data_IF_005024605069
#
_entry.id   IF_005024605069
#
_cell.length_a   1.000
_cell.length_b   1.000
_cell.length_c   1.000
_cell.angle_alpha   90.00
_cell.angle_beta   90.00
_cell.angle_gamma   90.00
#
_symmetry.space_group_name_H-M   'P 1'
#
loop_
_entity.id
_entity.type
_entity.pdbx_description
1 polymer ?
#
# COMPACT_ATOMS: atom_id res chain seq x y z
N UNK A 1 6.62 -30.18 12.28
CA UNK A 1 6.82 -31.83 12.70
C UNK A 1 5.94 -31.65 13.97
N UNK A 2 4.98 -31.95 14.51
CA UNK A 2 4.21 -32.88 14.15
C UNK A 2 2.66 -32.20 14.09
N UNK A 3 1.88 -32.85 13.13
CA UNK A 3 0.22 -32.88 13.27
C UNK A 3 -0.59 -32.68 14.61
N UNK A 4 -1.33 -32.59 15.10
CA UNK A 4 -2.50 -32.19 16.23
C UNK A 4 -4.23 -31.94 15.77
N UNK A 5 -4.75 -32.99 15.40
CA UNK A 5 -6.44 -33.56 15.37
C UNK A 5 -6.53 -31.94 16.19
N UNK A 6 -7.80 -31.32 16.09
CA UNK A 6 -8.78 -31.15 17.28
C UNK A 6 -10.20 -31.68 16.29
N UNK A 7 -10.98 -32.94 17.20
CA UNK A 7 -12.03 -33.22 17.26
C UNK A 7 -13.59 -32.05 17.01
N UNK A 8 -14.23 -32.35 16.50
CA UNK A 8 -15.67 -32.51 16.61
C UNK A 8 -16.26 -32.16 18.26
N UNK A 9 -16.85 -31.48 18.62
CA UNK A 9 -18.17 -31.57 19.82
C UNK A 9 -18.94 -30.73 19.43
N UNK A 10 -19.88 -31.59 18.45
CA UNK A 10 -21.62 -31.11 18.07
C UNK A 10 -22.55 -31.78 19.84
N UNK A 11 -22.91 -31.34 20.55
CA UNK A 11 -23.61 -31.42 21.57
C UNK A 11 -24.81 -31.84 20.44
N UNK A 12 -25.18 -33.32 20.57
CA UNK A 12 -26.71 -34.20 21.18
C UNK A 12 -27.82 -33.45 20.34
N UNK A 13 -28.54 -34.80 19.34
CA UNK A 13 -29.60 -34.89 19.20
C UNK A 13 -30.83 -34.44 20.16
N UNK A 14 -31.78 -33.65 19.86
CA UNK A 14 -33.42 -34.13 20.23
C UNK A 14 -33.74 -34.56 18.96
N UNK A 15 -34.32 -35.37 18.83
CA UNK A 15 -34.97 -36.53 18.22
C UNK A 15 -36.75 -36.05 18.04
N UNK A 16 -37.20 -35.81 16.61
CA UNK A 16 -38.54 -35.37 16.49
C UNK A 16 -38.73 -35.67 15.67
N UNK A 17 -39.30 -36.90 14.49
CA UNK A 17 -39.69 -37.24 13.32
C UNK A 17 -40.25 -36.16 12.59
N UNK A 18 -40.01 -35.99 11.40
CA UNK A 18 -40.36 -35.27 10.45
C UNK A 18 -40.06 -35.41 9.15
N UNK A 19 -40.05 -36.30 8.29
CA UNK A 19 -39.30 -35.90 7.05
C UNK A 19 -40.19 -34.60 6.17
N UNK A 20 -39.48 -33.57 5.89
CA UNK A 20 -39.94 -32.61 5.47
C UNK A 20 -38.37 -31.89 4.77
N UNK A 21 -37.99 -31.71 3.55
CA UNK A 21 -37.42 -30.29 3.00
C UNK A 21 -36.14 -31.08 3.48
N UNK A 22 -35.11 -31.55 2.46
CA UNK A 22 -33.67 -31.55 2.37
C UNK A 22 -33.43 -30.27 1.89
N UNK A 23 -32.84 -29.26 2.94
CA UNK A 23 -32.47 -27.87 2.31
C UNK A 23 -30.99 -28.54 2.11
N UNK A 24 -30.82 -27.89 0.47
CA UNK A 24 -30.25 -27.59 -0.53
C UNK A 24 -29.43 -26.34 -0.29
N UNK A 25 -28.55 -26.58 0.64
CA UNK A 25 -27.53 -25.11 0.73
C UNK A 25 -26.81 -25.05 -0.68
N UNK A 26 -26.90 -23.97 -1.33
CA UNK A 26 -25.96 -23.56 -2.32
C UNK A 26 -25.32 -22.51 -2.01
N UNK A 27 -24.07 -23.04 -1.76
CA UNK A 27 -22.62 -21.98 -1.10
C UNK A 27 -21.91 -21.58 -2.55
N UNK A 28 -22.30 -20.30 -3.08
CA UNK A 28 -21.57 -19.41 -4.07
C UNK A 28 -20.14 -19.99 -3.44
N UNK A 29 -19.62 -21.10 -4.19
CA UNK A 29 -18.09 -21.78 -3.91
C UNK A 29 -17.28 -20.33 -4.52
N UNK A 30 -16.37 -19.63 -3.61
CA UNK A 30 -15.62 -18.11 -3.32
C UNK A 30 -14.02 -18.90 -4.65
N UNK A 31 -14.39 -18.52 -5.39
CA UNK A 31 -13.55 -18.82 -6.34
C UNK A 31 -11.94 -19.18 -6.10
N UNK A 32 -11.20 -19.69 -5.84
CA UNK A 32 -9.98 -19.82 -5.25
C UNK A 32 -9.11 -19.67 -6.09
N UNK A 33 -9.51 -19.88 -7.72
CA UNK A 33 -8.26 -19.38 -8.85
C UNK A 33 -8.23 -18.09 -8.84
N UNK A 34 -9.05 -16.83 -8.22
CA UNK A 34 -9.01 -15.15 -8.86
C UNK A 34 -8.13 -15.17 -7.22
N UNK A 35 -7.97 -15.98 -6.09
CA UNK A 35 -6.96 -15.47 -5.14
C UNK A 35 -5.32 -16.42 -5.48
N UNK A 36 -5.48 -17.13 -6.35
CA UNK A 36 -4.05 -17.86 -6.31
C UNK A 36 -3.34 -17.01 -7.29
N UNK A 37 -3.79 -16.47 -8.24
CA UNK A 37 -3.61 -15.44 -9.58
C UNK A 37 -3.02 -13.97 -8.88
N UNK A 38 -3.80 -13.70 -7.92
CA UNK A 38 -3.63 -12.70 -7.26
C UNK A 38 -2.18 -12.46 -6.07
N UNK A 39 -1.81 -13.95 -5.35
CA UNK A 39 -0.43 -14.54 -5.11
C UNK A 39 0.64 -14.63 -5.88
N UNK A 40 0.69 -14.94 -7.01
CA UNK A 40 0.78 -14.84 -8.35
C UNK A 40 1.64 -13.44 -8.63
N UNK A 41 1.17 -12.69 -8.47
CA UNK A 41 1.30 -10.90 -8.50
C UNK A 41 2.67 -10.97 -6.77
N UNK A 42 2.59 -11.54 -6.19
CA UNK A 42 3.66 -10.74 -5.33
C UNK A 42 3.14 -9.76 -4.43
N UNK A 43 2.36 -9.60 -3.66
CA UNK A 43 1.87 -8.44 -2.98
C UNK A 43 2.64 -7.65 -1.60
N UNK A 44 3.78 -9.16 -1.68
CA UNK A 44 4.41 -9.38 -0.07
C UNK A 44 5.78 -8.53 -1.19
N UNK A 45 6.09 -8.83 -2.57
CA UNK A 45 7.53 -8.14 -3.11
C UNK A 45 7.31 -6.49 -3.05
N UNK A 46 6.02 -5.95 -3.81
CA UNK A 46 5.35 -5.00 -3.71
C UNK A 46 5.36 -4.43 -2.00
N UNK A 47 5.05 -4.93 -1.39
CA UNK A 47 5.19 -4.33 0.30
C UNK A 47 7.02 -3.84 0.55
N UNK A 48 7.30 -4.88 0.47
CA UNK A 48 8.66 -4.59 0.93
C UNK A 48 9.62 -3.71 0.00
N UNK A 49 9.30 -3.59 -1.22
CA UNK A 49 9.73 -2.15 -2.10
C UNK A 49 9.39 -1.35 -1.94
N UNK A 50 7.79 -0.81 -0.90
CA UNK A 50 7.16 0.60 -0.71
C UNK A 50 8.06 0.64 0.37
N UNK A 51 8.87 -0.40 1.48
CA UNK A 51 9.25 -0.01 2.55
C UNK A 51 10.58 0.44 2.45
N UNK A 52 11.49 -0.65 1.59
CA UNK A 52 12.78 -0.08 1.49
C UNK A 52 12.76 1.81 0.71
N UNK A 53 12.29 1.54 -0.42
CA UNK A 53 12.08 3.35 -1.29
C UNK A 53 11.79 4.24 -0.09
N UNK A 54 10.94 3.97 0.83
CA UNK A 54 10.46 4.87 1.69
C UNK A 54 11.75 5.37 2.54
N UNK A 55 12.65 4.14 3.29
CA UNK A 55 13.86 4.45 3.84
C UNK A 55 14.87 4.65 3.67
N UNK A 56 14.73 4.68 2.39
CA UNK A 56 15.83 4.97 1.38
C UNK A 56 15.64 6.58 1.04
N UNK A 57 14.06 6.96 0.78
CA UNK A 57 13.73 8.31 0.86
C UNK A 57 13.79 9.28 1.90
N UNK A 58 14.13 8.39 3.45
CA UNK A 58 14.18 9.19 4.85
C UNK A 58 15.95 9.07 4.80
N UNK A 59 16.65 8.26 4.13
CA UNK A 59 17.83 8.72 4.15
C UNK A 59 18.62 9.51 4.01
N UNK A 60 18.16 9.71 2.05
CA UNK A 60 17.88 10.95 1.26
C UNK A 60 17.55 12.21 2.03
N UNK A 61 16.98 12.25 2.68
CA UNK A 61 16.59 13.84 3.49
C UNK A 61 17.35 14.07 4.60
N UNK A 62 18.02 12.56 5.31
CA UNK A 62 18.75 12.89 6.47
C UNK A 62 20.58 13.55 6.03
N UNK A 63 20.73 13.23 4.74
CA UNK A 63 22.18 13.28 4.22
C UNK A 63 22.23 15.06 3.66
N UNK A 64 20.91 15.41 3.25
CA UNK A 64 20.72 16.40 2.86
C UNK A 64 20.74 17.73 4.05
N UNK A 65 20.34 17.17 4.89
CA UNK A 65 19.84 18.38 6.20
C UNK A 65 20.85 19.40 6.24
N UNK A 66 21.73 19.39 6.17
CA UNK A 66 23.05 20.22 5.81
C UNK A 66 22.91 21.07 5.20
N UNK A 67 22.41 20.90 4.17
CA UNK A 67 22.42 21.64 2.69
C UNK A 67 21.02 22.43 2.86
N UNK A 68 20.14 22.10 3.46
CA UNK A 68 18.83 23.06 3.67
C UNK A 68 19.17 24.36 4.26
N UNK A 69 18.95 25.56 3.73
CA UNK A 69 19.01 26.59 4.52
C UNK A 69 17.43 27.39 5.54
N UNK A 70 16.61 26.41 5.53
CA UNK A 70 15.51 26.30 6.71
C UNK A 70 15.10 24.82 6.53
N UNK A 71 15.11 24.42 7.87
CA UNK A 71 14.49 22.82 8.09
C UNK A 71 13.09 22.45 8.42
N UNK A 72 12.41 23.71 7.83
CA UNK A 72 11.15 23.39 7.79
C UNK A 72 10.67 22.13 6.71
N UNK A 73 11.03 22.94 5.30
CA UNK A 73 10.42 21.77 3.98
C UNK A 73 11.38 20.16 4.35
N UNK A 74 12.51 19.91 5.23
CA UNK A 74 13.15 18.87 5.13
C UNK A 74 12.08 17.88 6.53
N UNK A 75 11.81 18.54 7.64
CA UNK A 75 10.73 18.10 8.50
C UNK A 75 9.63 17.74 7.91
N UNK A 76 8.80 18.55 7.16
CA UNK A 76 8.03 18.07 6.35
C UNK A 76 7.63 16.98 5.64
N UNK A 77 8.47 16.51 4.92
CA UNK A 77 9.11 15.86 3.86
C UNK A 77 9.32 14.34 4.91
N UNK A 78 9.79 14.56 5.80
CA UNK A 78 9.95 13.56 6.71
C UNK A 78 8.72 12.80 7.01
N UNK A 79 7.89 13.58 7.78
CA UNK A 79 6.80 13.45 8.32
C UNK A 79 5.37 12.88 7.76
N UNK A 80 5.22 13.59 6.26
CA UNK A 80 4.71 13.31 5.21
C UNK A 80 5.11 11.55 4.41
N UNK A 81 6.44 11.24 4.91
CA UNK A 81 6.74 9.84 4.44
C UNK A 81 6.45 8.63 5.13
N UNK A 82 6.09 8.97 6.12
CA UNK A 82 5.87 7.87 7.37
C UNK A 82 5.32 6.88 7.14
N UNK A 83 3.75 7.43 6.54
CA UNK A 83 2.53 6.65 6.31
C UNK A 83 3.20 5.27 5.31
N UNK A 84 3.83 5.75 4.36
CA UNK A 84 4.27 4.67 2.99
C UNK A 84 4.56 3.22 3.83
N UNK A 85 5.81 3.63 4.99
CA UNK A 85 6.45 2.47 5.60
C UNK A 85 4.80 1.96 6.42
N UNK A 86 4.02 2.54 7.18
CA UNK A 86 3.38 1.57 7.81
C UNK A 86 1.80 0.94 6.30
N UNK A 87 2.01 1.98 5.71
CA UNK A 87 0.94 0.92 4.36
C UNK A 87 1.68 -0.40 3.57
N UNK A 88 2.83 0.02 3.68
CA UNK A 88 3.72 -1.07 3.01
C UNK A 88 4.38 -2.31 3.92
N UNK A 89 3.93 -2.05 5.38
CA UNK A 89 3.56 -3.48 6.19
C UNK A 89 2.54 -4.09 6.62
N UNK A 90 1.65 -3.41 6.45
CA UNK A 90 -0.09 -3.67 6.29
C UNK A 90 -0.17 -4.23 5.22
N UNK A 91 0.81 -4.04 4.03
CA UNK A 91 0.30 -4.36 2.39
C UNK A 91 1.39 -6.33 2.75
N UNK A 92 2.26 -5.98 3.70
CA UNK A 92 2.90 -7.72 3.81
C UNK A 92 1.89 -8.55 4.38
N UNK A 93 1.23 -7.97 5.70
CA UNK A 93 0.20 -8.82 6.39
C UNK A 93 -0.84 -8.81 5.82
N UNK A 94 -1.39 -8.37 4.96
CA UNK A 94 -2.63 -8.35 3.78
C UNK A 94 -2.07 -9.80 3.18
N UNK A 95 -0.70 -10.81 3.04
CA UNK A 95 -0.74 -11.82 2.16
C UNK A 95 -1.41 -12.68 2.68
N UNK A 96 -1.79 -12.48 4.30
CA UNK A 96 -2.58 -13.71 5.18
C UNK A 96 -4.36 -13.94 4.72
N UNK A 97 -4.98 -12.82 3.60
CA UNK A 97 -5.97 -12.85 3.28
C UNK A 97 -7.23 -12.68 4.34
N UNK A 98 -6.70 -12.16 5.27
CA UNK A 98 -7.87 -11.34 6.56
C UNK A 98 -8.79 -10.34 5.57
N UNK A 99 -9.97 -10.85 5.83
CA UNK A 99 -11.01 -9.71 4.66
C UNK A 99 -10.65 -8.38 5.33
N UNK A 100 -10.81 -8.07 6.91
CA UNK A 100 -10.35 -6.73 7.68
C UNK A 100 -9.09 -6.44 7.50
N UNK A 101 -8.07 -7.06 7.17
CA UNK A 101 -6.77 -6.38 7.20
C UNK A 101 -6.60 -5.63 5.50
N UNK A 102 -7.25 -6.71 4.57
CA UNK A 102 -7.20 -6.10 3.14
C UNK A 102 -7.77 -4.65 2.93
N UNK A 103 -9.27 -4.62 3.47
CA UNK A 103 -9.76 -3.31 4.17
C UNK A 103 -9.07 -1.86 4.45
N UNK A 104 -8.28 -2.57 5.68
CA UNK A 104 -7.48 -1.38 6.02
C UNK A 104 -6.15 -1.28 5.09
N UNK A 105 -5.37 -2.17 4.62
CA UNK A 105 -4.42 -1.64 3.37
C UNK A 105 -4.83 -1.22 2.18
N UNK A 106 -6.12 -1.32 1.44
CA UNK A 106 -6.90 -0.11 0.89
C UNK A 106 -7.16 1.55 1.31
N UNK A 107 -6.99 1.38 2.41
CA UNK A 107 -7.43 2.92 2.93
C UNK A 107 -5.87 3.46 3.22
N UNK A 108 -5.13 2.47 3.45
CA UNK A 108 -3.83 3.18 3.67
C UNK A 108 -2.69 2.87 3.12
N UNK A 109 -3.16 2.60 1.84
CA UNK A 109 -2.58 3.10 0.31
C UNK A 109 -3.10 3.96 -0.79
N UNK A 110 -4.37 4.48 -0.12
CA UNK A 110 -4.78 5.44 -0.65
C UNK A 110 -4.19 6.85 0.44
N UNK A 111 -4.04 6.65 1.42
CA UNK A 111 -3.49 7.82 2.47
C UNK A 111 -1.92 8.66 2.18
N UNK A 112 -1.55 6.67 1.93
CA UNK A 112 0.31 6.99 1.70
C UNK A 112 0.22 7.79 -0.18
N UNK A 113 -0.61 7.43 -0.63
CA UNK A 113 -0.47 8.25 -1.76
C UNK A 113 -0.92 9.51 -1.86
N UNK A 114 -1.83 10.01 -1.22
CA UNK A 114 -2.08 11.51 -0.73
C UNK A 114 -0.81 12.28 -0.28
N UNK A 115 0.36 11.63 0.90
CA UNK A 115 0.99 11.79 1.60
C UNK A 115 2.05 11.76 0.74
N UNK A 116 2.42 11.11 -0.38
CA UNK A 116 3.55 11.03 -1.11
C UNK A 116 3.26 12.38 -2.35
N UNK A 117 1.93 13.09 -2.19
CA UNK A 117 2.35 14.13 -3.02
C UNK A 117 2.52 15.39 -2.80
N UNK A 118 2.80 15.77 -1.62
CA UNK A 118 3.62 16.79 -0.67
C UNK A 118 4.71 17.04 -1.14
N UNK A 119 5.22 16.01 -0.33
CA UNK A 119 7.33 16.00 -0.24
C UNK A 119 7.53 16.27 -2.15
N UNK A 120 6.25 15.68 -3.15
CA UNK A 120 6.88 15.64 -4.85
C UNK A 120 6.64 17.38 -4.78
N UNK A 121 5.19 18.01 -4.46
CA UNK A 121 4.94 18.72 -5.01
C UNK A 121 6.59 19.89 -4.41
N UNK A 122 6.64 19.65 -2.84
CA UNK A 122 7.92 20.91 -2.56
C UNK A 122 9.17 20.65 -3.28
N UNK A 123 9.73 19.40 -3.52
CA UNK A 123 10.70 18.78 -4.14
C UNK A 123 10.69 19.60 -5.89
N UNK A 124 9.24 19.65 -6.11
CA UNK A 124 9.52 20.45 -7.56
C UNK A 124 10.08 22.17 -7.29
N UNK A 125 9.18 22.36 -6.33
CA UNK A 125 9.35 23.86 -6.03
C UNK A 125 10.64 24.10 -5.66
N UNK A 126 11.28 23.29 -4.75
CA UNK A 126 12.70 23.74 -4.28
C UNK A 126 13.67 23.56 -5.65
N UNK A 127 13.57 22.91 -6.65
CA UNK A 127 13.97 23.33 -8.01
C UNK A 127 13.89 23.91 -8.02
N UNK A 128 12.66 25.02 -8.52
CA UNK A 128 12.55 26.22 -9.39
C UNK A 128 13.27 27.36 -8.33
N UNK A 129 13.22 27.20 -6.96
CA UNK A 129 13.32 28.29 -6.27
C UNK A 129 14.90 28.73 -5.83
N UNK A 130 16.16 27.80 -6.48
CA UNK A 130 17.24 27.97 -6.73
C UNK A 130 18.24 28.74 -5.38
N UNK A 131 17.91 27.62 -4.53
CA UNK A 131 18.66 28.59 -2.87
C UNK A 131 20.35 28.26 -2.97
N UNK A 132 20.96 27.37 -3.99
CA UNK A 132 22.27 26.86 -3.93
C UNK A 132 23.04 28.14 -5.06
N UNK A 133 21.92 28.60 -5.99
CA UNK A 133 22.32 29.89 -6.92
C UNK A 133 22.09 31.23 -6.26
N UNK A 134 21.64 32.00 -5.68
CA UNK A 134 21.70 32.48 -4.51
C UNK A 134 22.49 33.04 -3.87
N UNK A 135 23.11 31.80 -2.93
CA UNK A 135 24.66 31.46 -2.45
C UNK A 135 25.92 31.63 -2.99
N UNK A 136 25.96 31.01 -4.32
CA UNK A 136 27.22 31.35 -5.33
C UNK A 136 26.85 32.29 -5.72
N UNK A 137 25.86 32.89 -5.88
CA UNK A 137 26.01 34.22 -6.66
C UNK A 137 26.55 35.54 -5.88
N UNK A 138 26.57 35.37 -4.54
CA UNK A 138 26.97 36.53 -3.77
C UNK A 138 28.56 36.36 -3.18
N UNK A 139 28.94 35.34 -3.67
CA UNK A 139 30.73 34.89 -3.19
C UNK A 139 31.24 35.28 -4.69
N UNK A 140 31.03 36.00 -6.07
CA UNK A 140 32.04 35.99 -7.07
C UNK A 140 33.27 37.02 -7.17
N UNK A 141 34.10 36.42 -6.45
CA UNK A 141 35.08 36.90 -6.02
C UNK A 141 36.48 36.20 -6.64
N UNK A 142 36.13 34.85 -6.87
CA UNK A 142 37.03 33.82 -7.62
C UNK A 142 36.58 32.52 -8.76
N UNK A 143 37.29 32.79 -9.59
CA UNK A 143 37.15 31.44 -10.13
C UNK A 143 37.37 30.04 -9.94
N UNK A 144 37.98 29.56 -8.53
CA UNK A 144 37.78 28.08 -8.30
C UNK A 144 36.43 27.98 -7.57
N UNK A 145 35.88 28.73 -7.19
CA UNK A 145 34.44 28.62 -6.22
C UNK A 145 33.16 28.52 -7.08
N UNK A 146 33.56 29.14 -8.52
CA UNK A 146 32.46 28.81 -9.46
C UNK A 146 32.29 27.53 -9.62
N UNK A 147 33.50 27.00 -9.91
CA UNK A 147 33.60 25.33 -10.73
C UNK A 147 33.16 24.42 -9.32
N UNK A 148 33.23 25.16 -8.19
CA UNK A 148 33.07 23.96 -7.07
C UNK A 148 31.32 23.67 -6.93
N UNK A 149 30.82 25.69 -6.44
CA UNK A 149 29.01 25.71 -7.13
C UNK A 149 28.81 24.46 -8.51
N UNK A 150 28.90 24.89 -9.34
CA UNK A 150 28.77 24.09 -10.40
C UNK A 150 28.39 22.77 -10.41
N UNK A 151 29.42 21.93 -10.09
CA UNK A 151 29.46 20.22 -9.24
C UNK A 151 28.58 20.49 -8.13
N UNK A 152 27.98 21.39 -6.79
CA UNK A 152 27.20 21.14 -6.08
C UNK A 152 25.95 21.15 -6.55
N UNK A 153 25.54 22.22 -7.49
CA UNK A 153 24.24 22.41 -8.30
C UNK A 153 23.72 21.11 -8.95
N UNK A 154 24.88 20.38 -9.54
CA UNK A 154 24.69 19.13 -10.76
C UNK A 154 24.42 18.30 -9.64
N UNK A 155 25.09 17.84 -8.72
CA UNK A 155 24.53 16.82 -7.06
C UNK A 155 23.40 17.10 -6.72
N UNK A 156 22.93 18.53 -6.46
CA UNK A 156 21.63 18.81 -5.81
C UNK A 156 20.48 18.30 -6.65
N UNK A 157 20.85 18.68 -8.13
CA UNK A 157 19.52 18.19 -8.85
C UNK A 157 19.15 16.76 -8.90
N UNK A 158 20.53 16.00 -9.43
CA UNK A 158 20.46 14.90 -9.37
C UNK A 158 19.87 14.26 -7.96
N UNK A 159 19.92 14.49 -7.08
CA UNK A 159 19.42 14.10 -5.79
C UNK A 159 18.15 14.48 -5.79
N UNK A 160 17.67 15.45 -6.09
CA UNK A 160 15.98 15.77 -6.03
C UNK A 160 15.74 15.72 -7.03
N UNK A 161 16.46 14.83 -7.82
CA UNK A 161 15.55 14.38 -9.25
C UNK A 161 15.10 12.33 -8.91
N UNK A 162 16.37 12.24 -8.18
CA UNK A 162 15.81 10.98 -7.42
C UNK A 162 14.66 10.74 -6.46
N UNK A 163 14.86 12.08 -5.40
CA UNK A 163 13.62 11.99 -4.70
C UNK A 163 12.29 12.01 -5.32
N UNK A 164 12.37 12.60 -6.25
CA UNK A 164 11.24 12.76 -7.06
C UNK A 164 10.59 11.46 -7.73
N UNK A 165 11.61 11.18 -8.50
CA UNK A 165 11.57 9.47 -8.75
C UNK A 165 11.14 8.83 -8.10
N UNK A 166 11.73 8.49 -6.42
CA UNK A 166 11.21 7.18 -5.74
C UNK A 166 10.02 7.91 -5.25
N UNK A 167 9.48 9.18 -5.08
CA UNK A 167 8.12 9.82 -4.52
C UNK A 167 6.81 9.52 -5.51
N UNK A 168 7.13 9.13 -7.15
CA UNK A 168 6.60 8.77 -8.11
C UNK A 168 6.52 7.44 -7.95
N UNK A 169 7.50 6.48 -7.97
CA UNK A 169 7.14 5.24 -7.98
C UNK A 169 6.27 4.62 -6.47
N UNK A 170 7.05 5.34 -5.12
CA UNK A 170 5.68 5.32 -4.31
C UNK A 170 4.39 5.06 -4.36
N UNK A 171 4.01 6.36 -5.57
CA UNK A 171 2.30 6.75 -6.02
C UNK A 171 2.15 5.76 -6.42
N UNK A 172 2.72 5.12 -7.47
CA UNK A 172 2.43 3.82 -8.34
C UNK A 172 2.16 2.30 -7.36
N UNK A 173 3.21 2.16 -6.58
CA UNK A 173 3.01 1.40 -5.49
C UNK A 173 1.74 1.14 -5.30
N UNK A 174 1.62 2.18 -4.52
CA UNK A 174 0.69 2.29 -3.54
C UNK A 174 -0.97 2.13 -4.46
N UNK A 175 -0.67 2.87 -5.58
CA UNK A 175 -2.26 2.67 -6.51
C UNK A 175 -2.82 1.09 -7.08
N UNK A 176 -1.01 0.75 -7.49
CA UNK A 176 -1.17 -0.75 -7.74
C UNK A 176 -1.55 -2.02 -6.58
N UNK A 177 -1.26 -1.88 -5.30
CA UNK A 177 -1.56 -2.29 -4.21
C UNK A 177 -3.23 -1.88 -3.55
N UNK A 178 -3.44 -0.32 -4.14
CA UNK A 178 -4.83 -0.49 -3.79
C UNK A 178 -5.76 -1.06 -4.58
N UNK A 179 -5.68 -1.21 -6.26
CA UNK A 179 -6.03 -1.79 -7.04
C UNK A 179 -6.50 -3.63 -7.35
N UNK A 180 -5.19 -4.00 -6.38
CA UNK A 180 -4.95 -5.33 -6.38
C UNK A 180 -5.96 -5.66 -4.60
N UNK A 181 -6.15 -4.78 -3.84
CA UNK A 181 -7.06 -4.82 -2.57
C UNK A 181 -8.52 -4.86 -3.17
N UNK A 182 -8.76 -3.93 -4.23
CA UNK A 182 -9.96 -3.78 -4.58
C UNK A 182 -10.83 -5.05 -5.08
N UNK A 183 -9.85 -5.63 -6.00
CA UNK A 183 -10.08 -7.15 -6.48
C UNK A 183 -10.45 -8.03 -5.52
N UNK A 184 -9.49 -8.00 -4.38
CA UNK A 184 -9.70 -9.03 -3.76
C UNK A 184 -10.77 -9.28 -3.02
N UNK A 185 -11.30 -8.01 -2.73
CA UNK A 185 -12.22 -7.46 -1.75
C UNK A 185 -13.55 -7.78 -2.34
N UNK A 186 -13.63 -7.33 -3.42
CA UNK A 186 -15.26 -7.69 -4.60
C UNK A 186 -15.11 -9.19 -5.01
N UNK A 187 -14.23 -9.68 -5.00
CA UNK A 187 -14.35 -11.81 -4.64
C UNK A 187 -14.42 -12.22 -3.43
N UNK A 188 -14.12 -11.50 -2.09
CA UNK A 188 -14.44 -12.04 -0.98
C UNK A 188 -15.64 -11.51 0.34
N UNK A 189 -15.52 -10.35 -0.03
CA UNK A 189 -17.18 -9.34 0.73
C UNK A 189 -17.60 -10.58 0.65
N UNK A 190 -18.55 -10.95 1.52
CA UNK A 190 -19.77 -11.20 2.20
C UNK A 190 -20.87 -10.10 1.04
N UNK A 191 -21.41 -10.83 0.46
CA UNK A 191 -22.39 -10.13 -0.01
C UNK A 191 -23.99 -9.81 0.50
N UNK A 192 -24.14 -8.91 0.82
CA UNK A 192 -25.65 -8.97 1.93
C UNK A 192 -26.68 -9.29 1.29
N UNK A 193 -26.67 -9.55 -0.18
CA UNK A 193 -27.62 -9.82 -0.86
C UNK A 193 -27.69 -11.02 -1.33
N UNK A 194 -27.48 -12.20 -1.34
CA UNK A 194 -27.22 -13.01 -2.00
C UNK A 194 -29.46 -13.90 -1.70
N UNK A 195 -30.09 -13.55 -2.41
CA UNK A 195 -31.32 -14.30 -2.07
C UNK A 195 -31.16 -15.55 -2.22
N UNK A 196 -31.97 -16.66 -1.12
CA UNK A 196 -31.96 -17.65 -0.70
C UNK A 196 -33.10 -17.55 -1.54
N UNK A 197 -33.07 -18.71 -2.66
CA UNK A 197 -33.76 -19.36 -3.93
C UNK A 197 -34.43 -20.08 -3.11
N UNK A 198 -35.66 -20.55 -2.14
CA UNK A 198 -36.20 -21.72 -1.78
C UNK A 198 -37.45 -22.37 -3.15
N UNK A 199 -37.07 -23.42 -3.56
CA UNK A 199 -37.94 -24.10 -4.99
C UNK A 199 -38.87 -25.21 -3.84
N UNK A 200 -40.01 -24.40 -3.85
CA UNK A 200 -41.03 -25.51 -3.36
C UNK A 200 -41.13 -26.61 -4.10
N UNK A 201 -41.12 -27.88 -4.26
CA UNK A 201 -41.49 -29.15 -5.15
C UNK A 201 -43.11 -28.76 -4.65
N UNK A 202 -44.11 -29.58 -5.42
CA UNK A 202 -45.09 -29.65 -5.49
C UNK A 202 -45.43 -31.52 -4.66
N UNK A 203 -46.35 -31.17 -3.86
CA UNK A 203 -47.21 -32.48 -3.39
C UNK A 203 -47.38 -33.48 -4.22
N UNK A 204 -46.80 -34.52 -4.39
CA UNK A 204 -46.95 -35.56 -4.81
C UNK A 204 -48.71 -36.21 -5.01
N UNK A 205 -49.06 -36.77 -5.44
CA UNK A 205 -50.64 -37.25 -5.93
C UNK A 205 -50.75 -38.52 -4.71
N UNK A 206 -51.77 -38.67 -3.88
CA UNK A 206 -51.94 -39.75 -2.51
C UNK A 206 -52.61 -40.42 -3.85
#
# INVERSE_FOLDING_TARGET
MAEGEMESIVPSALNTGRETGTLVEVKFQKNSYRIQKYLEAEPKALGVTQIMLSLFFLSTIGLNWSFYSSHIPVIIKAIFSSPSIIAGSVAIAAQNLHLPTLKACLGLQVLACVFSVIPFIISSDLILDQPIFQYCWDNHNSTSQINMCDRLWSIYEHIMGIEMLVQATQIALSATLAAFCCKVIQCCSPRDNVPVIVVNAPPGPQ
#
